data_IF_063758531113
#
_entry.id   IF_063758531113
#
_cell.length_a   1.000
_cell.length_b   1.000
_cell.length_c   1.000
_cell.angle_alpha   90.00
_cell.angle_beta   90.00
_cell.angle_gamma   90.00
#
_symmetry.space_group_name_H-M   'P 1'
#
loop_
_entity.id
_entity.type
_entity.pdbx_description
1 polymer ?
#
# COMPACT_ATOMS: atom_id res chain seq x y z
N UNK A 1 -7.70 8.22 -13.86
CA UNK A 1 -6.12 8.63 -13.36
C UNK A 1 -5.55 7.50 -13.48
N UNK A 2 -4.89 7.42 -14.74
CA UNK A 2 -4.13 5.90 -15.45
C UNK A 2 -2.85 5.50 -14.01
N UNK A 3 -2.85 4.75 -13.55
CA UNK A 3 -1.64 4.59 -12.33
C UNK A 3 -1.26 3.60 -12.26
N UNK A 4 -1.26 2.83 -12.87
CA UNK A 4 0.20 1.66 -13.49
C UNK A 4 -0.38 1.31 -14.84
N UNK A 5 0.11 1.24 -15.81
CA UNK A 5 0.17 0.54 -17.20
C UNK A 5 -1.02 -0.26 -17.06
N UNK A 6 -2.08 -0.42 -17.44
CA UNK A 6 -3.55 -0.81 -17.87
C UNK A 6 -4.36 -1.06 -16.03
N UNK A 7 -4.12 -0.25 -15.39
CA UNK A 7 -4.89 0.05 -13.83
C UNK A 7 -5.08 1.51 -13.79
N UNK A 8 -6.44 1.59 -13.31
CA UNK A 8 -7.01 3.01 -13.05
C UNK A 8 -7.57 2.61 -11.67
N UNK A 9 -7.26 3.68 -10.69
CA UNK A 9 -7.80 4.00 -9.68
C UNK A 9 -9.04 5.43 -9.82
N UNK A 10 -10.08 5.25 -9.06
CA UNK A 10 -10.97 6.18 -8.91
C UNK A 10 -11.60 6.39 -6.97
N UNK A 11 -11.81 7.19 -7.19
CA UNK A 11 -12.57 7.55 -5.81
C UNK A 11 -13.53 7.41 -6.00
N UNK A 12 -14.81 6.80 -5.16
CA UNK A 12 -16.04 6.64 -5.33
C UNK A 12 -16.47 8.09 -4.32
N UNK A 13 -17.27 9.09 -5.33
CA UNK A 13 -17.89 10.28 -3.94
C UNK A 13 -18.36 9.77 -3.15
N UNK A 14 -19.02 8.88 -2.52
CA UNK A 14 -19.80 8.89 -1.57
C UNK A 14 -19.14 7.85 -0.46
N UNK A 15 -18.57 8.01 0.87
CA UNK A 15 -18.21 7.21 1.69
C UNK A 15 -19.08 6.52 2.60
N UNK A 16 -18.95 5.23 2.38
CA UNK A 16 -19.66 4.63 3.37
C UNK A 16 -19.33 4.61 4.95
N UNK A 17 -20.86 5.22 5.63
CA UNK A 17 -20.69 5.78 6.67
C UNK A 17 -20.67 4.80 7.93
N UNK A 18 -20.17 4.55 9.13
CA UNK A 18 -20.62 3.89 10.22
C UNK A 18 -20.37 2.13 10.03
N UNK A 19 -19.18 1.98 9.64
CA UNK A 19 -18.87 0.31 9.55
C UNK A 19 -18.27 0.40 10.79
N UNK A 20 -18.82 -0.65 11.27
CA UNK A 20 -18.22 -1.55 12.89
C UNK A 20 -16.96 -2.54 12.12
N UNK A 21 -16.00 -2.56 13.32
CA UNK A 21 -15.28 -3.81 12.97
C UNK A 21 -14.15 -3.43 13.80
N UNK A 22 -13.34 -3.95 13.40
CA UNK A 22 -11.96 -4.11 14.37
C UNK A 22 -10.49 -2.96 14.17
N UNK A 23 -10.11 -2.10 14.72
CA UNK A 23 -8.87 -1.36 13.85
C UNK A 23 -7.33 -2.20 13.70
N UNK A 24 -6.37 -1.53 13.33
CA UNK A 24 -4.94 -1.87 13.26
C UNK A 24 -4.75 -2.29 14.74
N UNK A 25 -4.91 -1.95 15.88
CA UNK A 25 -4.04 -2.15 17.09
C UNK A 25 -5.16 -2.90 17.54
N UNK A 26 -6.51 -3.43 17.39
CA UNK A 26 -7.44 -4.66 17.52
C UNK A 26 -8.50 -4.31 18.23
N UNK A 27 -8.79 -3.36 18.54
CA UNK A 27 -9.54 -2.40 19.09
C UNK A 27 -11.06 -2.29 17.99
N UNK A 28 -12.08 -2.62 19.03
CA UNK A 28 -13.17 -2.16 18.63
C UNK A 28 -13.82 -0.94 17.99
N UNK A 29 -14.08 -0.84 16.96
CA UNK A 29 -14.80 0.79 16.48
C UNK A 29 -15.51 0.81 15.22
N UNK A 30 -15.87 2.06 14.88
CA UNK A 30 -16.28 2.20 14.07
C UNK A 30 -15.68 3.16 13.02
N UNK A 31 -15.58 2.75 11.63
CA UNK A 31 -14.99 3.45 10.90
C UNK A 31 -15.93 4.39 9.43
N UNK A 32 -15.69 5.34 9.50
CA UNK A 32 -16.07 5.98 8.21
C UNK A 32 -14.66 5.81 6.92
N UNK A 33 -15.71 4.91 5.42
CA UNK A 33 -14.30 4.10 4.73
C UNK A 33 -14.67 5.26 3.23
N UNK A 34 -13.23 5.72 3.36
CA UNK A 34 -13.50 6.66 1.80
C UNK A 34 -13.37 5.14 0.95
N UNK A 35 -14.05 4.74 -0.59
CA UNK A 35 -13.75 3.95 -1.00
C UNK A 35 -13.04 4.11 -2.60
N UNK A 36 -12.32 3.44 -2.84
CA UNK A 36 -12.18 3.43 -4.26
C UNK A 36 -11.56 2.61 -4.84
N UNK A 37 -12.06 2.65 -6.41
CA UNK A 37 -12.22 1.35 -7.27
C UNK A 37 -11.04 1.39 -7.67
N UNK A 38 -10.52 -0.01 -8.17
CA UNK A 38 -9.28 -0.57 -8.91
C UNK A 38 -10.23 -1.19 -9.98
N UNK A 39 -9.75 -0.77 -10.93
CA UNK A 39 -10.27 -0.95 -12.64
C UNK A 39 -9.23 -1.71 -13.11
N UNK A 40 -9.59 -2.93 -14.17
CA UNK A 40 -8.63 -3.59 -14.84
C UNK A 40 -9.71 -3.73 -16.09
N UNK A 41 -9.13 -3.40 -17.53
CA UNK A 41 -9.71 -3.93 -18.75
C UNK A 41 -10.29 -5.66 -18.26
N UNK A 42 -11.48 -5.72 -18.87
CA UNK A 42 -12.15 -7.14 -18.70
C UNK A 42 -11.83 -8.08 -17.28
N UNK A 43 -11.46 -7.16 -16.07
CA UNK A 43 -11.56 -8.30 -14.97
C UNK A 43 -12.68 -7.24 -14.13
N UNK A 44 -12.66 -8.08 -13.37
CA UNK A 44 -13.99 -7.65 -11.92
C UNK A 44 -13.44 -6.28 -11.28
N UNK A 45 -14.20 -5.17 -11.07
CA UNK A 45 -13.49 -4.10 -10.20
C UNK A 45 -13.14 -4.62 -8.56
N UNK A 46 -12.24 -3.71 -8.34
CA UNK A 46 -11.79 -4.41 -6.44
C UNK A 46 -11.79 -3.41 -6.33
N UNK A 47 -12.45 -3.56 -4.42
CA UNK A 47 -12.51 -1.78 -3.76
C UNK A 47 -11.82 -2.06 -2.85
N UNK A 48 -11.16 -1.28 -2.71
CA UNK A 48 -10.35 -0.65 -1.41
C UNK A 48 -10.97 0.31 -0.77
N UNK A 49 -10.94 -0.32 0.50
CA UNK A 49 -11.43 1.03 1.63
C UNK A 49 -10.25 1.37 2.53
N UNK A 50 -10.40 2.69 2.07
CA UNK A 50 -9.22 3.69 3.25
C UNK A 50 -10.49 4.28 4.23
N UNK A 51 -9.94 3.58 5.52
CA UNK A 51 -10.50 3.31 6.49
C UNK A 51 -10.44 4.64 7.50
N UNK A 52 -11.08 5.31 7.73
CA UNK A 52 -11.07 6.36 9.26
C UNK A 52 -11.99 6.03 10.42
N UNK A 53 -10.97 5.29 11.62
CA UNK A 53 -11.87 4.80 11.99
C UNK A 53 -12.00 6.21 13.41
N UNK A 54 -12.93 5.98 14.06
CA UNK A 54 -13.85 6.98 15.77
C UNK A 54 -12.41 6.74 16.54
N UNK A 55 -11.18 5.83 16.91
CA UNK A 55 -10.29 5.99 17.80
C UNK A 55 -9.23 7.16 17.26
N UNK A 56 -9.57 7.42 16.11
CA UNK A 56 -8.08 7.96 14.91
C UNK A 56 -7.10 7.40 14.21
N UNK A 57 -7.72 5.97 14.08
CA UNK A 57 -6.86 5.22 13.34
C UNK A 57 -7.09 5.03 12.08
N UNK A 58 -6.36 4.96 10.83
CA UNK A 58 -6.28 5.23 9.76
C UNK A 58 -5.86 4.13 9.06
N UNK A 59 -6.28 3.08 8.31
CA UNK A 59 -6.06 2.16 7.53
C UNK A 59 -6.41 1.62 6.43
N UNK A 60 -5.26 1.05 5.57
CA UNK A 60 -6.17 0.48 4.10
C UNK A 60 -6.35 -0.80 4.06
N UNK A 61 -7.49 -1.51 3.70
CA UNK A 61 -7.35 -2.79 3.05
C UNK A 61 -8.15 -2.88 1.47
N UNK A 62 -8.11 -4.22 0.78
CA UNK A 62 -8.68 -4.75 0.00
C UNK A 62 -9.98 -5.22 0.51
N UNK A 63 -11.26 -4.62 0.44
CA UNK A 63 -12.81 -5.05 0.79
C UNK A 63 -13.07 -6.37 0.35
N UNK A 64 -13.37 -7.32 1.16
CA UNK A 64 -14.33 -8.74 0.11
C UNK A 64 -15.68 -7.56 0.31
N UNK A 65 -16.44 -7.63 -1.01
CA UNK A 65 -17.28 -8.22 -1.61
C UNK A 65 -18.13 -8.99 -1.28
N UNK A 66 -19.93 -8.65 -0.57
CA UNK A 66 -20.82 -9.72 -0.34
C UNK A 66 -20.67 -10.90 -1.13
N UNK A 67 -20.50 -10.59 -2.11
CA UNK A 67 -20.63 -11.66 -3.28
C UNK A 67 -19.05 -11.70 -3.87
N UNK A 68 -17.96 -12.66 -3.77
CA UNK A 68 -17.01 -12.45 -4.71
C UNK A 68 -17.07 -13.12 -5.80
N UNK A 69 -16.76 -12.40 -7.05
CA UNK A 69 -16.57 -12.78 -8.27
C UNK A 69 -15.75 -13.94 -8.16
N UNK A 70 -15.91 -14.91 -9.77
CA UNK A 70 -14.92 -15.74 -9.83
C UNK A 70 -13.58 -14.99 -9.77
N UNK A 71 -12.72 -15.86 -9.01
CA UNK A 71 -10.82 -14.91 -9.20
C UNK A 71 -10.18 -15.93 -8.80
N UNK A 72 -8.71 -15.93 -9.13
CA UNK A 72 -7.81 -16.22 -8.80
C UNK A 72 -7.39 -16.56 -6.73
N UNK A 73 -6.65 -17.60 -6.44
CA UNK A 73 -7.11 -18.09 -5.29
C UNK A 73 -6.24 -16.79 -4.15
N UNK A 74 -4.98 -16.43 -4.98
CA UNK A 74 -3.94 -15.48 -4.16
C UNK A 74 -5.20 -14.20 -4.02
N UNK A 75 -5.82 -13.77 -4.74
CA UNK A 75 -6.47 -12.28 -4.97
C UNK A 75 -7.51 -12.60 -3.82
N UNK A 76 -8.39 -13.84 -3.49
CA UNK A 76 -9.27 -13.83 -3.39
C UNK A 76 -8.94 -13.57 -1.72
N UNK A 77 -7.76 -14.32 -1.28
CA UNK A 77 -7.12 -14.48 -0.11
C UNK A 77 -6.52 -13.04 0.16
N UNK A 78 -6.04 -12.11 -0.23
CA UNK A 78 -5.98 -11.25 0.14
C UNK A 78 -6.93 -9.73 0.75
N UNK A 79 -8.20 -10.20 -0.03
CA UNK A 79 -9.38 -9.87 0.54
C UNK A 79 -9.19 -9.61 2.60
N UNK A 80 -9.67 -8.12 2.95
CA UNK A 80 -9.80 -8.19 3.92
C UNK A 80 -8.53 -8.55 4.82
N UNK A 81 -7.57 -8.70 4.06
CA UNK A 81 -6.36 -9.32 4.79
C UNK A 81 -5.01 -7.94 4.26
N UNK A 82 -3.64 -8.49 5.30
CA UNK A 82 -2.65 -7.29 4.80
C UNK A 82 -2.93 -5.94 5.47
N UNK A 83 -4.23 -5.72 6.16
CA UNK A 83 -4.28 -4.15 6.22
C UNK A 83 -3.27 -3.48 6.42
N UNK A 84 -2.96 -2.24 5.59
CA UNK A 84 -1.73 -1.05 5.92
C UNK A 84 -2.29 0.09 6.87
N UNK A 85 -1.67 0.14 8.00
CA UNK A 85 -1.93 1.20 8.92
C UNK A 85 -1.27 2.65 8.69
N UNK A 86 -2.18 3.71 8.32
CA UNK A 86 -1.38 5.06 8.48
C UNK A 86 -1.21 5.48 9.39
N UNK A 87 -0.22 5.71 10.35
CA UNK A 87 0.27 6.15 11.90
C UNK A 87 1.21 7.38 11.74
N UNK A 88 1.27 8.04 12.76
CA UNK A 88 2.07 9.52 12.80
C UNK A 88 3.58 9.31 11.84
N UNK A 89 3.85 10.36 11.24
CA UNK A 89 5.11 10.40 10.71
C UNK A 89 6.06 10.62 11.87
N UNK A 90 6.80 11.83 11.47
CA UNK A 90 8.04 11.73 12.03
C UNK A 90 7.79 13.67 12.41
N UNK A 91 6.95 14.26 11.82
CA UNK A 91 7.01 15.42 11.94
C UNK A 91 5.09 15.93 12.37
N UNK A 92 4.82 16.68 13.10
CA UNK A 92 3.39 17.13 13.44
C UNK A 92 2.48 16.89 12.22
N UNK A 93 2.23 17.41 11.24
CA UNK A 93 1.79 17.31 10.04
C UNK A 93 2.08 16.39 9.10
N UNK A 94 2.41 15.13 9.57
CA UNK A 94 3.20 14.54 8.86
C UNK A 94 2.78 12.64 9.07
N UNK A 95 2.45 12.49 7.95
CA UNK A 95 1.51 10.55 8.19
C UNK A 95 2.58 9.71 7.54
N UNK A 96 2.88 8.48 8.13
CA UNK A 96 3.83 7.32 7.62
C UNK A 96 2.50 6.41 7.13
N UNK A 97 3.31 5.60 6.03
CA UNK A 97 2.76 4.47 5.65
C UNK A 97 3.96 2.80 5.60
N UNK A 98 3.88 2.14 6.40
CA UNK A 98 4.83 1.09 6.19
C UNK A 98 5.24 0.38 4.56
N UNK A 99 6.36 0.62 4.31
CA UNK A 99 6.31 -0.28 3.05
C UNK A 99 6.74 -2.18 3.18
N UNK A 100 5.64 -2.35 3.04
CA UNK A 100 5.92 -3.79 3.44
C UNK A 100 5.20 -4.98 2.32
N UNK A 101 5.84 -4.61 0.63
CA UNK A 101 5.66 -5.49 -0.07
C UNK A 101 5.40 -6.73 -0.07
N UNK A 102 3.67 -7.27 -0.33
CA UNK A 102 3.42 -8.25 -0.68
C UNK A 102 4.22 -9.50 -1.70
N UNK A 103 4.31 -10.84 -1.20
CA UNK A 103 4.72 -11.58 -2.27
C UNK A 103 3.50 -12.53 -2.40
N UNK A 104 3.61 -13.89 -3.12
CA UNK A 104 2.46 -14.78 -3.26
C UNK A 104 3.27 -15.93 -2.81
N UNK A 105 3.02 -16.86 -2.09
CA UNK A 105 3.76 -17.80 -1.60
C UNK A 105 3.36 -19.67 -2.48
N UNK A 106 4.21 -20.21 -2.48
CA UNK A 106 4.22 -21.46 -2.96
C UNK A 106 2.04 -22.07 -3.01
N UNK A 107 2.12 -21.71 -1.87
CA UNK A 107 0.46 -22.13 -1.42
C UNK A 107 -0.51 -21.22 -1.67
N UNK A 108 -0.19 -20.34 -2.82
CA UNK A 108 -1.35 -19.20 -2.97
C UNK A 108 -1.72 -18.07 -1.92
N UNK A 109 -0.88 -18.01 -1.35
CA UNK A 109 -1.21 -16.96 0.24
C UNK A 109 -0.44 -15.76 0.52
N UNK A 110 -0.92 -14.83 0.06
CA UNK A 110 -0.19 -13.65 0.10
C UNK A 110 0.52 -13.47 1.65
N UNK A 111 1.49 -12.97 1.70
CA UNK A 111 2.06 -12.69 2.42
C UNK A 111 3.55 -11.72 2.19
N UNK A 112 3.55 -10.48 3.69
CA UNK A 112 4.51 -9.59 3.35
C UNK A 112 5.89 -9.76 3.79
N UNK A 113 6.67 -9.00 2.78
CA UNK A 113 8.89 -9.27 3.37
C UNK A 113 8.74 -7.76 4.17
N UNK A 114 9.12 -7.28 5.15
CA UNK A 114 8.99 -6.13 6.26
C UNK A 114 10.42 -5.68 5.90
N UNK A 115 11.40 -6.13 5.59
CA UNK A 115 12.81 -5.09 5.68
C UNK A 115 13.40 -5.82 4.11
N UNK A 116 14.28 -4.95 3.74
CA UNK A 116 14.64 -4.82 2.09
C UNK A 116 15.83 -4.07 2.03
N UNK A 117 16.65 -4.08 1.32
CA UNK A 117 17.52 -2.52 0.87
C UNK A 117 17.18 -2.00 -0.22
N UNK A 118 17.33 -0.75 -0.10
CA UNK A 118 16.87 -0.02 -0.73
C UNK A 118 16.70 -0.71 -2.62
N UNK A 119 17.81 -0.99 -3.60
CA UNK A 119 17.99 -1.92 -4.81
C UNK A 119 17.19 -2.96 -4.40
N UNK A 120 16.80 -3.86 -3.64
CA UNK A 120 15.61 -4.74 -3.68
C UNK A 120 14.55 -4.36 -3.94
N UNK A 121 13.90 -3.24 -3.29
CA UNK A 121 12.75 -2.45 -2.81
C UNK A 121 12.72 -1.84 -3.94
N UNK A 122 13.27 -1.34 -5.01
CA UNK A 122 13.20 -0.64 -6.27
C UNK A 122 13.19 -1.60 -7.16
N UNK A 123 13.87 -3.00 -6.92
CA UNK A 123 13.85 -3.86 -7.97
C UNK A 123 12.56 -5.02 -7.84
N UNK A 124 11.64 -4.62 -6.45
CA UNK A 124 10.20 -5.54 -6.84
C UNK A 124 9.23 -4.83 -7.06
N UNK A 125 9.11 -3.39 -7.06
CA UNK A 125 8.49 -2.78 -7.11
C UNK A 125 8.43 -1.78 -8.83
N UNK A 126 9.34 -2.29 -9.07
CA UNK A 126 9.82 -0.74 -10.33
C UNK A 126 10.49 0.47 -9.41
N UNK A 127 11.78 0.93 -10.03
CA UNK A 127 12.50 2.18 -9.75
C UNK A 127 11.52 2.98 -10.07
N UNK A 128 11.27 3.31 -11.42
CA UNK A 128 10.19 4.30 -11.73
C UNK A 128 9.44 4.67 -11.19
N UNK A 129 7.87 3.13 -10.82
CA UNK A 129 7.29 3.61 -9.83
C UNK A 129 7.72 4.25 -8.61
N UNK A 130 8.50 3.85 -7.65
CA UNK A 130 8.88 4.80 -6.55
C UNK A 130 9.34 6.08 -6.96
N UNK A 131 10.00 6.35 -7.59
CA UNK A 131 10.13 7.68 -8.23
C UNK A 131 9.24 8.71 -8.36
N UNK A 132 8.38 7.75 -9.19
CA UNK A 132 7.00 8.50 -9.35
C UNK A 132 5.98 8.83 -8.05
N UNK A 133 6.34 7.94 -7.45
CA UNK A 133 5.31 7.93 -6.35
C UNK A 133 5.75 9.05 -5.13
N UNK A 134 7.48 9.41 -5.18
CA UNK A 134 8.17 9.71 -4.06
C UNK A 134 8.56 11.40 -4.71
N UNK A 135 8.13 11.58 -6.03
CA UNK A 135 8.03 12.80 -6.92
C UNK A 135 6.36 13.81 -6.54
N UNK A 136 5.35 13.18 -5.57
CA UNK A 136 4.21 13.99 -5.11
C UNK A 136 4.81 15.08 -3.88
N UNK A 137 4.18 15.80 -4.00
CA UNK A 137 4.52 17.02 -2.73
C UNK A 137 4.68 16.42 -1.71
N UNK A 138 5.53 16.57 -0.93
CA UNK A 138 5.61 16.24 0.50
C UNK A 138 5.89 14.88 0.64
N UNK A 139 5.61 13.93 -0.56
CA UNK A 139 5.97 13.03 -0.47
C UNK A 139 7.36 12.16 -0.23
N UNK A 140 8.28 11.29 0.97
CA UNK A 140 8.99 11.05 1.08
C UNK A 140 9.23 9.25 1.27
N UNK A 141 10.09 8.87 0.63
CA UNK A 141 10.62 7.28 0.89
C UNK A 141 12.21 6.97 2.10
N UNK A 142 12.02 6.89 2.73
CA UNK A 142 13.10 6.67 3.94
C UNK A 142 12.90 5.54 5.02
N UNK A 143 14.03 5.29 5.85
CA UNK A 143 14.14 4.55 6.82
C UNK A 143 12.82 4.43 7.62
N UNK A 144 12.57 3.44 8.40
CA UNK A 144 10.63 4.05 9.57
C UNK A 144 10.72 4.03 10.48
N UNK A 145 12.02 3.69 10.79
CA UNK A 145 12.77 4.30 12.03
C UNK A 145 13.89 4.62 12.24
N UNK A 146 13.90 6.30 12.83
CA UNK A 146 15.08 7.23 13.29
C UNK A 146 16.01 6.31 14.19
N UNK A 147 17.29 5.52 13.72
CA UNK A 147 18.22 4.89 14.70
C UNK A 147 19.10 5.74 14.70
N UNK A 148 19.46 6.39 15.20
CA UNK A 148 20.96 7.53 15.01
C UNK A 148 22.18 6.66 15.14
N UNK A 149 21.84 5.41 15.93
CA UNK A 149 23.29 4.58 16.43
C UNK A 149 23.37 4.16 14.96
N UNK A 150 22.79 3.54 14.24
CA UNK A 150 22.91 2.63 13.02
C UNK A 150 23.40 4.22 11.48
N UNK A 151 24.25 4.25 11.60
CA UNK A 151 25.19 4.95 10.26
C UNK A 151 24.77 4.44 8.74
N UNK A 152 23.19 4.97 8.95
CA UNK A 152 23.10 4.14 7.78
C UNK A 152 22.74 5.43 6.43
N UNK A 153 23.30 5.34 5.41
CA UNK A 153 23.05 6.07 4.41
C UNK A 153 21.55 6.88 4.10
N UNK A 154 21.13 7.88 3.74
CA UNK A 154 19.86 7.90 3.63
C UNK A 154 18.98 7.23 1.84
N UNK A 155 17.88 7.14 2.38
CA UNK A 155 17.56 6.21 1.31
C UNK A 155 17.79 7.45 0.05
N UNK A 156 18.29 6.93 -1.30
CA UNK A 156 18.43 7.42 -2.42
C UNK A 156 17.76 6.49 -3.67
N UNK A 157 17.34 7.21 -4.61
CA UNK A 157 16.65 6.42 -5.84
C UNK A 157 17.27 6.43 -6.99
N UNK A 158 18.45 7.53 -6.91
CA UNK A 158 19.14 7.66 -8.12
C UNK A 158 20.17 6.77 -7.68
N UNK A 159 20.86 6.26 -6.67
CA UNK A 159 21.68 4.81 -6.38
C UNK A 159 21.47 4.62 -5.18
N UNK A 160 19.93 3.47 -5.62
CA UNK A 160 19.55 2.24 -4.61
C UNK A 160 20.70 1.48 -3.74
N UNK A 161 21.17 1.51 -2.58
CA UNK A 161 21.52 1.16 -2.16
C UNK A 161 21.39 -0.44 -1.46
N UNK A 162 22.63 -1.32 -1.95
CA UNK A 162 21.96 -2.66 -1.31
C UNK A 162 22.83 -3.65 -0.51
N UNK A 163 23.71 -2.57 0.44
CA UNK A 163 24.43 -2.94 1.59
C UNK A 163 23.50 -3.72 3.00
N UNK A 164 22.55 -2.94 3.25
CA UNK A 164 21.98 -3.29 4.46
C UNK A 164 19.93 -3.17 4.66
N UNK A 165 19.71 -4.21 4.55
CA UNK A 165 18.20 -4.50 5.29
C UNK A 165 17.37 -3.71 6.03
N UNK A 166 16.54 -2.74 5.88
CA UNK A 166 15.98 -2.22 6.86
C UNK A 166 14.24 -1.96 6.32
N UNK A 167 13.53 -1.32 7.40
CA UNK A 167 12.41 -1.29 7.00
C UNK A 167 11.92 0.08 6.69
N UNK A 168 11.51 0.37 5.76
CA UNK A 168 11.35 1.53 4.64
C UNK A 168 9.69 1.97 5.12
N UNK A 169 9.77 3.33 5.33
CA UNK A 169 7.93 3.83 5.37
C UNK A 169 7.99 5.19 4.36
N UNK A 170 6.80 5.00 3.71
CA UNK A 170 6.46 6.29 2.82
C UNK A 170 5.78 7.41 4.46
N UNK A 171 6.72 8.61 3.80
CA UNK A 171 5.89 9.83 4.45
C UNK A 171 5.19 10.78 4.18
N UNK A 172 4.10 11.33 4.21
CA UNK A 172 3.73 12.13 3.44
C UNK A 172 2.52 13.16 4.42
N UNK A 173 1.84 14.46 3.71
CA UNK A 173 1.38 15.40 4.55
C UNK A 173 -0.05 15.12 4.97
N UNK A 174 -0.34 15.01 6.26
CA UNK A 174 -1.74 14.79 6.93
C UNK A 174 -2.84 14.76 6.16
N UNK A 175 -2.73 16.09 4.80
CA UNK A 175 -3.96 16.07 3.92
C UNK A 175 -3.93 15.51 2.87
N UNK A 176 -2.51 14.89 2.57
CA UNK A 176 -2.79 13.67 1.29
C UNK A 176 -3.49 12.56 1.07
N UNK A 177 -4.60 12.58 0.77
CA UNK A 177 -5.82 10.95 1.11
C UNK A 177 -5.07 10.40 -0.34
N UNK A 178 -4.64 10.74 -1.14
CA UNK A 178 -4.74 9.88 -2.29
C UNK A 178 -3.28 8.85 -2.48
N UNK A 179 -1.88 9.22 -1.92
CA UNK A 179 -0.09 8.87 -1.34
C UNK A 179 -0.88 7.59 -0.51
N UNK A 180 -1.65 7.52 0.34
CA UNK A 180 -1.38 6.42 0.96
C UNK A 180 -2.56 5.05 0.16
N UNK A 181 -3.44 5.60 -0.78
CA UNK A 181 -4.17 5.05 -1.43
C UNK A 181 -3.31 3.87 -2.96
N UNK A 182 -2.69 4.72 -3.22
CA UNK A 182 -1.67 4.65 -4.22
C UNK A 182 -0.54 3.95 -3.80
N UNK A 183 0.42 4.17 -2.44
CA UNK A 183 0.82 3.01 -1.69
C UNK A 183 0.49 1.62 -1.64
N UNK A 184 -0.22 2.00 -0.68
CA UNK A 184 -1.58 0.78 -0.70
C UNK A 184 -1.40 -0.18 -1.43
N UNK A 185 -1.91 0.14 -2.82
CA UNK A 185 -1.78 -0.44 -4.40
C UNK A 185 -0.94 -1.22 -4.76
N UNK A 186 0.44 -0.37 -4.72
CA UNK A 186 1.89 -0.66 -5.46
C UNK A 186 2.44 -1.52 -4.18
N UNK A 187 2.61 -1.65 -2.87
CA UNK A 187 2.97 -2.53 -2.26
C UNK A 187 2.15 -3.45 -1.98
N UNK A 188 0.61 -3.67 -1.67
CA UNK A 188 -0.16 -5.07 -1.74
C UNK A 188 -0.83 -5.50 -2.32
N UNK A 189 -1.19 -4.46 -3.63
CA UNK A 189 -2.31 -4.94 -4.43
C UNK A 189 -1.50 -5.61 -5.85
N UNK A 190 -0.59 -4.71 -6.20
CA UNK A 190 -0.23 -4.90 -7.48
C UNK A 190 0.45 -6.31 -7.12
N UNK A 191 1.66 -6.39 -6.75
CA UNK A 191 2.24 -7.74 -6.74
C UNK A 191 1.67 -9.22 -6.79
N UNK A 192 0.45 -8.78 -5.92
CA UNK A 192 -1.16 -10.20 -6.16
C UNK A 192 -1.38 -10.51 -7.68
N UNK A 193 -1.63 -8.80 -8.15
CA UNK A 193 -2.03 -8.58 -9.49
C UNK A 193 -0.79 -9.11 -10.81
N UNK A 194 -0.13 -8.72 -10.35
CA UNK A 194 1.00 -9.48 -11.09
C UNK A 194 1.25 -10.79 -11.52
N UNK A 195 1.64 -11.76 -9.84
CA UNK A 195 1.61 -13.19 -9.97
C UNK A 195 0.44 -13.78 -10.70
N UNK A 196 -0.88 -13.06 -10.73
CA UNK A 196 -2.20 -13.52 -10.56
C UNK A 196 -2.01 -13.58 -12.41
N UNK A 197 -1.20 -13.01 -13.10
CA UNK A 197 -1.63 -12.38 -14.50
C UNK A 197 -1.92 -11.75 -15.48
N UNK A 198 -2.95 -10.68 -13.78
CA UNK A 198 -3.48 -10.02 -14.15
C UNK A 198 -3.12 -8.36 -14.18
N UNK A 199 -1.83 -8.22 -13.74
CA UNK A 199 -0.75 -6.62 -14.31
C UNK A 199 0.37 -7.40 -15.35
N UNK A 200 0.86 -6.83 -16.15
CA UNK A 200 1.93 -7.01 -16.38
C UNK A 200 3.41 -6.90 -15.54
N UNK A 201 4.64 -7.41 -15.39
CA UNK A 201 5.68 -7.73 -14.76
C UNK A 201 5.89 -6.11 -14.60
N UNK A 202 6.48 -5.40 -13.12
CA UNK A 202 7.20 -3.92 -13.01
C UNK A 202 8.38 -4.45 -14.32
N UNK A 203 8.15 -2.77 -14.76
CA UNK A 203 9.40 -3.06 -16.09
C UNK A 203 10.45 -2.33 -15.07
N UNK A 204 11.81 -2.95 -15.83
CA UNK A 204 13.10 -2.94 -14.81
C UNK A 204 13.92 -2.24 -15.03
#
# INVERSE_FOLDING_TARGET
MDFLHDLTLVRCEKPLTNKAGTTCSGEASVANAVEWELRLPGRPTLTLHDNHWANGEQDLVLHKPAVVPEMPAALSRLHDRLRSGVTVGRQRREKRLMVYPTHVDEHEWPRIKKSFTTAELAGRLGLHHLCELTAREGVDLDHAFDRPRLDLPPVDLDDPQDEKRVQHALFFPVEDDETPVVAYVHFRVAPVLRHVGWLSPADS
#
